data_IF_799125069408
#
_entry.id   IF_799125069408
#
_cell.length_a   1.000
_cell.length_b   1.000
_cell.length_c   1.000
_cell.angle_alpha   90.00
_cell.angle_beta   90.00
_cell.angle_gamma   90.00
#
_symmetry.space_group_name_H-M   'P 1'
#
loop_
_entity.id
_entity.type
_entity.pdbx_description
1 polymer ?
#
# COMPACT_ATOMS: atom_id res chain seq x y z
N UNK A 1 -19.80 -15.15 37.48
CA UNK A 1 -19.96 -15.66 36.16
C UNK A 1 -17.87 -15.63 34.93
N UNK A 2 -17.67 -16.07 35.37
CA UNK A 2 -16.12 -16.30 34.72
C UNK A 2 -16.31 -15.49 33.07
N UNK A 3 -15.49 -14.60 32.94
CA UNK A 3 -15.24 -14.20 31.33
C UNK A 3 -14.37 -14.73 30.62
N UNK A 4 -15.10 -15.94 30.04
CA UNK A 4 -14.12 -16.69 28.99
C UNK A 4 -13.47 -15.95 28.13
N UNK A 5 -12.22 -16.13 28.10
CA UNK A 5 -11.01 -15.41 27.14
C UNK A 5 -11.68 -15.85 25.66
N UNK A 6 -12.26 -14.91 24.97
CA UNK A 6 -11.92 -15.54 23.61
C UNK A 6 -11.19 -14.92 22.79
N UNK A 7 -10.27 -15.84 22.12
CA UNK A 7 -9.57 -15.60 20.84
C UNK A 7 -10.25 -15.46 19.48
N UNK A 8 -9.77 -14.51 18.65
CA UNK A 8 -10.41 -14.56 17.54
C UNK A 8 -9.32 -15.57 16.65
N UNK A 9 -10.14 -16.10 15.54
CA UNK A 9 -9.19 -16.52 14.40
C UNK A 9 -9.73 -16.04 13.14
N UNK A 10 -9.04 -15.63 12.29
CA UNK A 10 -9.51 -14.66 11.23
C UNK A 10 -9.26 -15.37 10.28
N UNK A 11 -10.54 -15.61 9.64
CA UNK A 11 -10.42 -16.24 8.33
C UNK A 11 -11.61 -15.53 7.00
N UNK A 12 -11.84 -15.57 6.03
CA UNK A 12 -12.25 -14.86 4.99
C UNK A 12 -12.61 -15.98 4.21
N UNK A 13 -13.72 -15.38 3.12
CA UNK A 13 -14.15 -16.43 1.95
C UNK A 13 -13.21 -15.13 0.69
N UNK A 14 -13.06 -16.44 -0.25
CA UNK A 14 -12.76 -15.41 -1.10
C UNK A 14 -13.31 -15.63 -2.25
N UNK A 15 -13.75 -14.41 -2.96
CA UNK A 15 -14.77 -14.59 -4.58
C UNK A 15 -13.96 -14.04 -6.06
N UNK A 16 -13.69 -15.02 -6.82
CA UNK A 16 -12.74 -14.96 -8.03
C UNK A 16 -14.10 -14.79 -8.57
N UNK A 17 -14.60 -13.77 -9.29
CA UNK A 17 -15.01 -13.39 -10.33
C UNK A 17 -14.88 -13.65 -12.10
N UNK A 18 -15.51 -14.14 -12.90
CA UNK A 18 -15.34 -14.29 -14.09
C UNK A 18 -14.78 -12.78 -14.77
N UNK A 19 -13.51 -13.18 -15.89
CA UNK A 19 -13.05 -12.05 -15.70
C UNK A 19 -13.65 -11.37 -16.71
N UNK A 20 -13.80 -10.02 -16.53
CA UNK A 20 -14.26 -8.80 -17.13
C UNK A 20 -16.27 -8.57 -16.18
N UNK A 21 -16.30 -9.64 -15.26
CA UNK A 21 -17.13 -8.97 -13.97
C UNK A 21 -16.94 -8.09 -13.03
N UNK A 22 -17.59 -7.01 -12.51
CA UNK A 22 -16.99 -6.92 -11.47
C UNK A 22 -18.46 -6.52 -10.64
N UNK A 23 -18.23 -6.59 -9.42
CA UNK A 23 -19.87 -6.19 -8.16
C UNK A 23 -19.76 -4.85 -8.80
N UNK A 24 -21.38 -4.57 -8.89
CA UNK A 24 -22.37 -3.00 -8.89
C UNK A 24 -22.02 -2.42 -7.76
N UNK A 25 -21.79 -3.35 -6.26
CA UNK A 25 -21.58 -2.96 -5.14
C UNK A 25 -20.65 -3.85 -4.31
N UNK A 26 -20.12 -2.91 -3.28
CA UNK A 26 -18.92 -3.55 -2.63
C UNK A 26 -19.46 -3.57 -1.30
N UNK A 27 -20.68 -3.44 -0.93
CA UNK A 27 -21.39 -3.69 0.92
C UNK A 27 -22.42 -4.67 0.72
N UNK A 28 -23.38 -5.13 1.39
CA UNK A 28 -24.31 -6.23 1.62
C UNK A 28 -25.35 -4.84 2.78
N UNK A 29 -26.46 -4.96 2.46
CA UNK A 29 -27.27 -4.45 3.48
C UNK A 29 -26.77 -5.57 4.68
N UNK A 30 -27.28 -4.75 5.92
CA UNK A 30 -27.96 -5.73 7.33
C UNK A 30 -28.04 -6.87 7.33
N UNK A 31 -29.86 -7.38 6.54
CA UNK A 31 -30.29 -7.99 6.24
C UNK A 31 -29.90 -9.28 5.58
N UNK A 32 -29.42 -8.59 4.10
CA UNK A 32 -28.33 -9.09 3.46
C UNK A 32 -26.73 -10.25 3.87
N UNK A 33 -25.96 -9.10 4.87
CA UNK A 33 -25.06 -9.88 5.50
C UNK A 33 -25.32 -10.92 6.53
N UNK A 34 -26.54 -10.68 7.29
CA UNK A 34 -27.21 -11.79 7.98
C UNK A 34 -27.50 -13.52 7.38
N UNK A 35 -28.28 -13.13 6.51
CA UNK A 35 -28.62 -13.99 5.50
C UNK A 35 -27.12 -15.10 4.86
N UNK A 36 -26.37 -14.41 4.30
CA UNK A 36 -25.38 -14.72 4.06
C UNK A 36 -24.18 -15.18 5.25
N UNK A 37 -24.55 -14.78 6.13
CA UNK A 37 -23.63 -15.21 7.31
C UNK A 37 -24.21 -16.86 7.97
N UNK A 38 -26.14 -16.93 7.96
CA UNK A 38 -26.26 -18.60 8.38
C UNK A 38 -25.54 -19.10 7.03
N UNK A 39 -25.87 -18.65 6.18
CA UNK A 39 -24.94 -19.64 4.91
C UNK A 39 -23.85 -20.20 4.91
N UNK A 40 -22.77 -19.15 5.02
CA UNK A 40 -21.33 -19.30 6.02
C UNK A 40 -21.06 -20.65 6.86
N UNK A 41 -22.25 -20.14 8.12
CA UNK A 41 -21.91 -21.28 9.41
C UNK A 41 -22.57 -21.89 8.74
N UNK A 42 -23.63 -22.93 8.00
CA UNK A 42 -23.85 -23.78 8.07
C UNK A 42 -22.42 -24.72 6.85
N UNK A 43 -21.77 -24.06 6.11
CA UNK A 43 -20.78 -24.37 5.12
C UNK A 43 -19.57 -24.67 5.99
N UNK A 44 -19.02 -23.67 6.81
CA UNK A 44 -17.97 -24.16 7.73
C UNK A 44 -18.31 -24.83 8.89
N UNK A 45 -19.68 -25.70 9.23
CA UNK A 45 -19.95 -26.78 10.19
C UNK A 45 -19.86 -28.12 9.48
N UNK A 46 -19.78 -28.01 8.23
CA UNK A 46 -19.65 -29.06 7.28
C UNK A 46 -17.97 -29.34 7.02
N UNK A 47 -17.32 -28.15 7.26
CA UNK A 47 -16.07 -28.16 6.33
C UNK A 47 -15.08 -28.63 7.84
N UNK A 48 -15.48 -27.65 8.90
CA UNK A 48 -14.32 -27.28 9.99
C UNK A 48 -14.72 -28.29 11.59
N UNK A 49 -14.58 -29.44 11.71
CA UNK A 49 -14.71 -30.28 12.93
C UNK A 49 -14.62 -29.59 13.93
N UNK A 50 -15.18 -28.90 15.24
CA UNK A 50 -15.75 -28.34 16.61
C UNK A 50 -15.87 -26.98 16.14
N UNK A 51 -16.11 -26.51 14.71
CA UNK A 51 -16.72 -25.05 14.61
C UNK A 51 -17.82 -24.83 15.79
N UNK A 52 -18.52 -25.63 16.44
CA UNK A 52 -19.69 -25.23 16.70
C UNK A 52 -19.68 -24.10 18.23
N UNK A 53 -18.16 -24.35 18.56
CA UNK A 53 -17.52 -23.93 19.69
C UNK A 53 -17.62 -22.17 19.52
N UNK A 54 -16.84 -22.12 18.39
CA UNK A 54 -16.70 -20.94 17.77
C UNK A 54 -17.66 -19.61 17.59
N UNK A 55 -18.29 -18.60 17.85
CA UNK A 55 -19.11 -17.38 17.38
C UNK A 55 -18.31 -17.11 16.12
N UNK A 56 -19.20 -16.93 15.32
CA UNK A 56 -18.59 -16.55 13.83
C UNK A 56 -19.47 -14.79 13.93
N UNK A 57 -18.41 -14.06 13.23
CA UNK A 57 -18.63 -12.45 13.11
C UNK A 57 -18.21 -12.21 11.62
N UNK A 58 -19.58 -11.72 11.14
CA UNK A 58 -19.21 -11.51 9.20
C UNK A 58 -19.20 -10.26 8.91
N UNK A 59 -18.16 -9.46 8.25
CA UNK A 59 -18.31 -8.44 7.27
C UNK A 59 -19.45 -8.39 6.35
N UNK A 60 -20.49 -7.81 5.98
CA UNK A 60 -20.97 -7.77 4.43
C UNK A 60 -20.17 -6.63 3.63
N UNK A 61 -19.09 -6.78 3.42
CA UNK A 61 -18.14 -5.96 2.63
C UNK A 61 -17.24 -6.66 1.62
N UNK A 62 -16.86 -6.09 0.90
CA UNK A 62 -15.71 -7.02 -0.33
C UNK A 62 -15.18 -6.05 -0.22
N UNK A 63 -13.87 -6.78 0.27
CA UNK A 63 -12.20 -5.88 -0.24
C UNK A 63 -11.37 -5.84 -0.97
N UNK A 64 -10.45 -5.74 -1.75
CA UNK A 64 -9.27 -6.32 -2.31
C UNK A 64 -8.20 -6.53 -0.55
N UNK A 65 -7.50 -7.82 -1.23
CA UNK A 65 -6.21 -8.45 -0.70
C UNK A 65 -5.29 -7.14 -0.14
N UNK A 66 -5.24 -6.16 -0.73
CA UNK A 66 -4.27 -5.07 -0.02
C UNK A 66 -4.83 -4.14 1.00
N UNK A 67 -6.08 -3.99 1.08
CA UNK A 67 -6.91 -3.36 2.22
C UNK A 67 -7.52 -4.44 3.50
N UNK A 68 -7.34 -5.83 3.28
CA UNK A 68 -6.81 -6.89 4.87
C UNK A 68 -5.53 -6.89 4.74
N UNK A 69 -4.58 -6.79 3.94
CA UNK A 69 -3.18 -7.07 4.51
C UNK A 69 -2.45 -5.85 4.81
N UNK A 70 -2.98 -4.64 5.86
CA UNK A 70 -2.59 -3.81 6.28
C UNK A 70 -1.75 -3.74 7.40
N UNK A 71 -0.52 -3.34 7.86
CA UNK A 71 -0.14 -3.63 9.08
C UNK A 71 -1.45 -3.66 10.50
N UNK A 72 -1.16 -4.24 11.42
CA UNK A 72 -2.27 -4.09 12.76
C UNK A 72 -3.43 -5.01 12.13
N UNK A 73 -4.00 -5.24 10.70
CA UNK A 73 -4.67 -6.04 10.05
C UNK A 73 -5.97 -5.66 10.59
N UNK A 74 -6.64 -3.95 10.45
CA UNK A 74 -7.39 -3.17 10.87
C UNK A 74 -8.94 -3.43 10.84
N UNK A 75 -8.96 -4.10 9.36
CA UNK A 75 -10.54 -5.06 9.22
C UNK A 75 -11.04 -5.40 10.25
N UNK A 76 -10.09 -7.08 10.49
CA UNK A 76 -10.05 -7.84 11.62
C UNK A 76 -9.74 -7.35 12.65
N UNK A 77 -9.11 -6.22 13.14
CA UNK A 77 -9.29 -6.36 14.29
C UNK A 77 -10.46 -5.12 15.13
N UNK A 78 -11.55 -4.92 14.02
CA UNK A 78 -11.73 -3.92 14.11
C UNK A 78 -13.22 -4.85 13.97
N UNK A 79 -13.90 -5.44 12.98
CA UNK A 79 -14.76 -6.56 13.43
C UNK A 79 -14.66 -7.45 14.36
N UNK A 80 -13.31 -8.11 15.26
CA UNK A 80 -13.45 -8.29 16.29
C UNK A 80 -13.78 -7.80 18.02
N UNK A 81 -13.66 -6.62 17.66
CA UNK A 81 -13.74 -5.65 18.32
C UNK A 81 -15.47 -5.29 18.44
N UNK A 82 -15.98 -5.05 17.61
CA UNK A 82 -17.44 -5.06 17.53
C UNK A 82 -18.19 -6.46 17.92
N UNK A 83 -17.42 -7.39 17.38
CA UNK A 83 -18.54 -9.02 18.02
C UNK A 83 -18.52 -9.29 19.37
N UNK A 84 -17.20 -8.67 19.85
CA UNK A 84 -17.15 -8.75 21.44
C UNK A 84 -18.20 -7.62 22.32
N UNK A 85 -18.67 -7.03 21.47
CA UNK A 85 -19.50 -6.10 22.09
C UNK A 85 -20.55 -6.37 22.17
N UNK A 86 -21.31 -7.37 21.52
CA UNK A 86 -22.19 -8.26 20.90
C UNK A 86 -22.84 -8.90 22.37
N UNK A 87 -23.87 -9.10 23.11
CA UNK A 87 -24.23 -9.83 23.92
C UNK A 87 -24.41 -11.12 24.22
N UNK A 88 -23.93 -12.23 24.78
CA UNK A 88 -23.42 -13.43 24.71
C UNK A 88 -25.61 -14.04 25.41
N UNK A 89 -26.02 -14.06 24.67
CA UNK A 89 -27.65 -14.37 25.10
C UNK A 89 -28.93 -14.01 24.28
N UNK A 90 -28.60 -12.84 22.87
CA UNK A 90 -29.59 -12.97 22.30
C UNK A 90 -29.60 -12.91 21.06
N UNK A 91 -28.23 -13.60 20.58
CA UNK A 91 -28.17 -13.96 18.86
C UNK A 91 -27.56 -15.64 19.41
N UNK A 92 -27.89 -16.34 18.05
CA UNK A 92 -27.54 -17.66 17.83
C UNK A 92 -25.61 -17.18 17.54
N UNK A 93 -24.85 -17.87 17.41
CA UNK A 93 -23.36 -18.18 17.01
C UNK A 93 -22.88 -17.60 16.31
N UNK A 94 -23.59 -16.72 15.15
CA UNK A 94 -23.43 -15.94 14.28
C UNK A 94 -24.00 -14.76 14.60
N UNK A 95 -23.15 -13.41 13.76
CA UNK A 95 -23.50 -12.34 13.86
C UNK A 95 -22.39 -11.53 12.38
N UNK A 96 -23.48 -10.97 12.02
CA UNK A 96 -22.97 -10.19 10.80
C UNK A 96 -23.60 -8.72 10.68
N UNK A 97 -22.43 -7.85 10.05
CA UNK A 97 -22.01 -6.55 10.21
C UNK A 97 -22.52 -5.89 8.43
N UNK A 98 -23.60 -5.77 8.41
CA UNK A 98 -24.05 -5.16 6.87
C UNK A 98 -23.99 -3.85 7.16
N UNK A 99 -23.83 -3.07 5.88
CA UNK A 99 -23.96 -1.34 5.81
C UNK A 99 -25.82 -0.90 6.17
N UNK A 100 -25.89 0.30 6.63
CA UNK A 100 -27.12 0.48 6.96
C UNK A 100 -26.83 2.73 6.18
N UNK A 101 -27.95 2.40 5.04
CA UNK A 101 -28.05 4.36 4.65
C UNK A 101 -26.48 3.85 3.76
N UNK A 102 -26.24 2.32 3.34
CA UNK A 102 -25.09 3.23 2.11
C UNK A 102 -23.83 2.76 3.08
N UNK A 103 -23.25 2.85 4.67
CA UNK A 103 -22.43 3.02 5.15
C UNK A 103 -22.34 1.54 6.19
N UNK A 104 -20.90 1.16 5.78
CA UNK A 104 -20.71 0.22 7.07
C UNK A 104 -20.50 0.80 8.67
N UNK A 105 -20.39 -0.16 9.27
CA UNK A 105 -20.84 0.83 11.39
C UNK A 105 -19.58 1.28 11.58
N UNK A 106 -18.03 0.64 11.05
CA UNK A 106 -17.40 1.17 11.34
C UNK A 106 -16.30 1.68 10.04
N UNK A 107 -15.26 2.80 10.07
CA UNK A 107 -14.75 3.24 8.86
C UNK A 107 -13.68 1.60 8.14
N UNK A 108 -12.84 1.52 8.84
CA UNK A 108 -11.84 0.34 8.86
C UNK A 108 -12.75 -0.86 8.07
N UNK A 109 -14.27 -0.95 8.18
CA UNK A 109 -15.33 -2.09 7.17
C UNK A 109 -15.90 -1.25 6.33
N UNK A 110 -15.30 0.06 5.55
CA UNK A 110 -15.48 0.27 4.52
C UNK A 110 -14.43 -0.04 3.32
N UNK A 111 -15.18 -0.89 2.28
CA UNK A 111 -14.07 -0.64 1.37
C UNK A 111 -13.40 0.17 0.82
N UNK A 112 -12.54 0.21 -0.17
CA UNK A 112 -12.28 1.55 -0.95
C UNK A 112 -12.97 1.60 -1.97
N UNK A 113 -13.42 2.64 -2.76
CA UNK A 113 -13.35 2.43 -4.25
C UNK A 113 -12.06 2.55 -5.41
N UNK A 114 -10.84 2.82 -4.74
CA UNK A 114 -10.06 2.52 -5.61
C UNK A 114 -9.36 1.22 -6.10
N UNK A 115 -9.51 -0.08 -4.98
CA UNK A 115 -9.64 -1.14 -4.99
C UNK A 115 -10.78 -2.02 -6.04
N UNK A 116 -11.54 -1.48 -6.00
CA UNK A 116 -13.23 -2.05 -6.25
C UNK A 116 -13.00 -2.72 -7.86
N UNK A 117 -11.83 -2.79 -8.31
CA UNK A 117 -11.60 -3.25 -9.94
C UNK A 117 -10.54 -4.71 -9.63
N UNK A 118 -10.05 -4.61 -8.67
CA UNK A 118 -9.26 -6.27 -8.32
C UNK A 118 -9.34 -7.69 -8.77
N UNK A 119 -8.68 -8.58 -9.23
CA UNK A 119 -9.34 -10.02 -9.84
C UNK A 119 -10.29 -10.35 -8.50
N UNK A 120 -10.10 -10.24 -7.47
CA UNK A 120 -10.75 -11.38 -6.42
C UNK A 120 -11.31 -10.24 -5.63
N UNK A 121 -12.52 -10.53 -5.10
CA UNK A 121 -13.12 -10.19 -3.90
C UNK A 121 -12.73 -11.00 -2.44
N UNK A 122 -12.69 -10.19 -1.30
CA UNK A 122 -12.72 -10.85 -0.02
C UNK A 122 -13.68 -10.87 0.83
N UNK A 123 -14.26 -11.38 1.06
CA UNK A 123 -15.35 -11.08 2.55
C UNK A 123 -14.49 -11.59 3.70
N UNK A 124 -13.86 -11.09 5.07
CA UNK A 124 -13.12 -11.50 5.66
C UNK A 124 -14.60 -11.64 6.97
N UNK A 125 -14.05 -12.56 7.91
CA UNK A 125 -14.88 -13.11 8.92
C UNK A 125 -14.00 -13.43 10.45
N UNK A 126 -14.36 -13.16 11.29
CA UNK A 126 -13.67 -13.93 12.47
C UNK A 126 -14.53 -14.78 13.50
N UNK A 127 -14.00 -16.08 13.69
CA UNK A 127 -14.35 -17.09 14.67
C UNK A 127 -13.50 -16.64 15.91
N UNK A 128 -14.81 -16.40 16.93
CA UNK A 128 -14.36 -15.86 18.54
C UNK A 128 -14.38 -17.30 18.87
N UNK A 129 -13.53 -18.14 19.67
CA UNK A 129 -13.57 -19.42 19.78
C UNK A 129 -12.90 -19.12 22.08
N UNK A 130 -13.50 -20.03 22.49
CA UNK A 130 -12.64 -20.08 23.58
C UNK A 130 -10.93 -20.49 23.54
N UNK A 131 -10.38 -19.78 24.59
CA UNK A 131 -8.97 -19.50 24.33
C UNK A 131 -8.50 -21.14 24.57
N UNK A 132 -8.80 -22.15 25.38
CA UNK A 132 -8.83 -23.67 25.45
C UNK A 132 -8.99 -24.24 24.03
N UNK A 133 -9.99 -23.85 23.53
CA UNK A 133 -10.08 -24.81 22.08
C UNK A 133 -9.21 -24.10 20.64
N UNK A 134 -8.71 -22.72 21.17
CA UNK A 134 -8.23 -21.82 20.04
C UNK A 134 -7.08 -22.44 18.94
N UNK A 135 -6.11 -23.17 19.63
CA UNK A 135 -4.74 -23.80 19.17
C UNK A 135 -5.58 -25.10 18.41
N UNK A 136 -6.39 -25.91 18.47
CA UNK A 136 -6.65 -27.29 18.17
C UNK A 136 -7.68 -26.46 16.90
N UNK A 137 -8.58 -25.93 17.04
CA UNK A 137 -9.17 -25.27 15.95
C UNK A 137 -8.46 -24.30 14.86
N UNK A 138 -7.48 -23.41 15.11
CA UNK A 138 -6.65 -22.96 14.54
C UNK A 138 -5.86 -24.28 13.59
N UNK A 139 -5.23 -24.95 14.14
CA UNK A 139 -4.76 -26.34 13.20
C UNK A 139 -5.98 -27.22 12.16
N UNK A 140 -7.00 -26.96 12.96
CA UNK A 140 -8.33 -27.53 11.42
C UNK A 140 -8.41 -26.70 10.85
N UNK A 141 -8.67 -25.52 10.64
CA UNK A 141 -8.74 -24.64 10.22
C UNK A 141 -7.79 -24.72 8.81
N UNK A 142 -6.58 -24.61 9.27
CA UNK A 142 -5.01 -24.38 8.06
C UNK A 142 -5.61 -25.68 7.37
N UNK A 143 -5.73 -27.72 8.16
CA UNK A 143 -5.94 -28.64 7.79
C UNK A 143 -6.91 -28.59 6.23
N UNK A 144 -7.79 -27.94 6.83
CA UNK A 144 -9.37 -28.21 6.13
C UNK A 144 -9.71 -26.91 4.65
N UNK A 145 -9.14 -25.79 5.14
CA UNK A 145 -9.76 -24.89 4.01
C UNK A 145 -8.07 -24.88 3.00
N UNK A 146 -7.44 -25.72 3.07
CA UNK A 146 -5.85 -25.50 2.17
C UNK A 146 -6.69 -26.18 0.70
N UNK A 147 -7.42 -27.20 1.27
CA UNK A 147 -7.85 -28.26 -0.25
C UNK A 147 -9.02 -28.75 -0.26
N UNK A 148 -9.86 -28.19 0.89
CA UNK A 148 -11.81 -28.43 0.64
C UNK A 148 -12.28 -27.68 0.67
N UNK A 149 -11.51 -25.58 1.08
CA UNK A 149 -12.41 -24.60 1.35
C UNK A 149 -13.01 -24.01 0.18
N UNK A 150 -13.94 -25.33 -0.62
CA UNK A 150 -14.78 -24.56 -1.75
C UNK A 150 -15.96 -24.29 -0.88
N UNK A 151 -17.03 -23.13 -1.37
CA UNK A 151 -18.30 -23.03 -0.43
C UNK A 151 -19.19 -23.86 -1.13
N UNK A 152 -19.81 -23.88 -0.03
CA UNK A 152 -21.38 -24.93 -0.43
C UNK A 152 -22.00 -24.12 -1.96
N UNK A 153 -22.91 -24.90 -2.86
CA UNK A 153 -23.68 -24.23 -4.02
C UNK A 153 -24.54 -23.36 -3.77
N UNK A 154 -25.09 -23.78 -2.25
CA UNK A 154 -26.28 -22.41 -1.92
C UNK A 154 -25.72 -20.89 -1.52
N UNK A 155 -24.59 -21.01 -0.88
CA UNK A 155 -23.71 -19.80 -0.71
C UNK A 155 -23.41 -19.36 -2.25
N UNK A 156 -22.71 -19.95 -2.88
CA UNK A 156 -22.22 -19.61 -4.47
C UNK A 156 -23.02 -18.79 -4.97
N UNK A 157 -24.47 -19.69 -4.93
CA UNK A 157 -25.76 -18.93 -6.13
C UNK A 157 -26.17 -17.96 -5.32
N UNK A 158 -26.26 -18.29 -3.50
CA UNK A 158 -26.53 -16.68 -3.04
C UNK A 158 -26.39 -15.12 -3.52
N UNK A 159 -25.10 -15.52 -3.73
CA UNK A 159 -23.30 -14.51 -4.34
C UNK A 159 -23.79 -14.47 -5.60
N UNK A 160 -23.99 -14.99 -6.34
CA UNK A 160 -23.86 -14.51 -7.79
C UNK A 160 -25.53 -14.03 -8.36
N UNK A 161 -26.27 -14.19 -7.46
CA UNK A 161 -27.42 -13.54 -7.08
C UNK A 161 -27.46 -12.45 -6.77
N UNK A 162 -26.91 -11.93 -5.31
CA UNK A 162 -27.22 -11.04 -4.45
C UNK A 162 -25.82 -9.62 -5.44
N UNK A 163 -24.69 -10.33 -5.83
CA UNK A 163 -23.65 -9.37 -6.66
C UNK A 163 -24.11 -9.38 -7.99
N UNK A 164 -24.66 -10.20 -8.55
CA UNK A 164 -25.39 -9.53 -9.89
C UNK A 164 -24.08 -10.05 -10.60
N UNK A 165 -23.18 -11.31 -10.70
CA UNK A 165 -22.21 -11.44 -11.07
C UNK A 165 -21.80 -12.92 -11.49
N UNK A 166 -21.12 -13.44 -11.78
CA UNK A 166 -20.69 -14.75 -11.94
C UNK A 166 -19.42 -15.14 -11.27
N UNK A 167 -19.18 -16.07 -10.33
CA UNK A 167 -17.88 -16.47 -9.87
C UNK A 167 -17.58 -17.84 -10.60
N UNK A 168 -16.09 -17.64 -10.93
CA UNK A 168 -15.70 -19.01 -11.41
C UNK A 168 -15.06 -19.89 -10.20
N UNK A 169 -14.55 -19.35 -8.97
CA UNK A 169 -14.10 -19.61 -7.73
C UNK A 169 -14.94 -18.98 -6.55
N UNK A 170 -15.58 -19.84 -5.45
CA UNK A 170 -15.81 -19.32 -4.20
C UNK A 170 -15.18 -19.96 -2.94
N UNK A 171 -14.04 -19.53 -1.98
CA UNK A 171 -13.43 -20.37 -1.16
C UNK A 171 -13.07 -19.84 0.07
N UNK A 172 -13.27 -20.24 0.99
CA UNK A 172 -12.75 -20.47 2.47
C UNK A 172 -11.19 -20.67 2.77
N UNK A 173 -10.50 -19.26 3.28
CA UNK A 173 -9.17 -19.20 2.90
C UNK A 173 -8.66 -18.40 4.94
N UNK A 174 -8.09 -19.25 5.46
CA UNK A 174 -7.16 -18.86 6.59
C UNK A 174 -6.34 -17.14 5.98
N UNK A 175 -6.46 -16.48 7.02
CA UNK A 175 -5.84 -15.31 6.92
C UNK A 175 -3.95 -15.49 6.41
N UNK A 176 -3.80 -16.82 6.88
CA UNK A 176 -2.44 -17.01 6.53
C UNK A 176 -2.43 -17.67 5.03
N UNK A 177 -2.95 -18.47 4.58
CA UNK A 177 -3.51 -18.39 2.98
C UNK A 177 -3.30 -17.06 2.60
N UNK A 178 -4.32 -16.47 2.80
CA UNK A 178 -4.21 -14.69 2.20
C UNK A 178 -2.74 -14.37 2.12
N UNK A 179 -2.04 -14.55 3.31
CA UNK A 179 -0.40 -13.95 3.08
C UNK A 179 -0.09 -15.01 2.46
N UNK A 180 -0.14 -15.99 2.06
CA UNK A 180 0.57 -17.08 1.29
C UNK A 180 0.25 -16.38 -0.57
N UNK A 181 -0.55 -16.52 -0.74
CA UNK A 181 -0.90 -16.10 -2.15
C UNK A 181 -0.56 -14.84 -2.25
N UNK A 182 -0.81 -14.02 -1.75
CA UNK A 182 -0.14 -12.22 -1.71
C UNK A 182 1.17 -12.44 -1.75
N UNK A 183 2.09 -13.14 -1.33
CA UNK A 183 3.44 -13.13 -1.29
C UNK A 183 3.62 -13.78 -2.91
N UNK A 184 3.14 -15.60 -2.77
CA UNK A 184 3.50 -15.50 -4.05
C UNK A 184 2.87 -14.29 -4.98
N UNK A 185 1.81 -13.76 -5.18
CA UNK A 185 1.85 -13.07 -6.23
C UNK A 185 2.52 -11.81 -6.69
N UNK A 186 3.15 -11.24 -5.29
CA UNK A 186 4.11 -10.01 -5.29
C UNK A 186 5.50 -10.43 -5.75
N UNK A 187 6.12 -11.69 -5.25
CA UNK A 187 7.42 -12.66 -6.47
C UNK A 187 6.91 -12.39 -8.13
N UNK A 188 5.94 -13.14 -8.42
CA UNK A 188 5.83 -13.35 -9.73
C UNK A 188 5.94 -11.96 -10.40
N UNK A 189 5.41 -10.86 -10.05
CA UNK A 189 5.60 -9.50 -10.19
C UNK A 189 6.80 -8.05 -10.40
N UNK A 190 7.91 -9.25 -9.88
CA UNK A 190 9.26 -8.89 -9.29
C UNK A 190 9.03 -8.10 -8.05
N UNK A 191 8.65 -7.91 -7.16
CA UNK A 191 7.80 -7.30 -5.91
C UNK A 191 8.22 -8.31 -4.66
N UNK A 192 8.77 -9.12 -5.00
CA UNK A 192 9.61 -10.08 -3.93
C UNK A 192 10.36 -9.24 -2.45
N UNK A 193 10.78 -8.49 -3.04
CA UNK A 193 11.58 -7.33 -1.75
C UNK A 193 10.68 -6.51 -1.54
N UNK A 194 9.81 -6.08 -1.98
CA UNK A 194 8.56 -5.25 -1.11
C UNK A 194 8.18 -5.91 0.09
N UNK A 195 7.79 -7.45 -0.18
CA UNK A 195 7.41 -8.30 0.39
C UNK A 195 7.85 -8.52 1.73
N UNK A 196 9.33 -9.01 1.15
CA UNK A 196 9.99 -8.53 2.84
C UNK A 196 9.75 -7.80 3.50
N UNK A 197 9.59 -6.43 3.26
CA UNK A 197 9.24 -5.60 3.87
C UNK A 197 7.86 -5.55 4.54
N UNK A 198 6.72 -5.64 4.00
CA UNK A 198 5.32 -5.70 4.38
C UNK A 198 5.31 -6.86 5.16
N UNK A 199 5.78 -8.10 4.89
CA UNK A 199 5.95 -9.29 5.93
C UNK A 199 6.74 -8.94 7.19
N UNK A 200 7.68 -8.46 7.56
CA UNK A 200 7.68 -7.66 8.82
C UNK A 200 6.86 -7.13 8.97
N UNK A 201 5.93 -5.83 8.45
CA UNK A 201 5.60 -4.87 8.72
C UNK A 201 4.01 -5.62 9.54
N UNK A 202 4.01 -6.98 8.85
CA UNK A 202 2.92 -7.56 9.18
C UNK A 202 2.16 -8.33 10.42
N UNK A 203 3.51 -9.14 10.23
CA UNK A 203 3.75 -10.35 11.16
C UNK A 203 4.80 -9.95 12.30
N UNK A 204 5.59 -9.36 12.03
CA UNK A 204 7.04 -8.75 13.27
C UNK A 204 7.20 -7.14 13.49
N UNK A 205 6.33 -6.69 13.42
CA UNK A 205 6.60 -5.17 13.48
C UNK A 205 7.36 -4.39 14.06
N UNK A 206 7.76 -5.17 15.27
CA UNK A 206 9.31 -4.85 16.29
C UNK A 206 10.50 -5.04 15.54
N UNK A 207 10.75 -6.01 14.42
CA UNK A 207 12.00 -6.33 14.13
C UNK A 207 11.89 -5.35 12.42
N UNK A 208 13.59 -4.66 12.64
CA UNK A 208 13.81 -4.35 11.01
C UNK A 208 14.36 -5.31 10.49
N UNK A 209 13.84 -4.32 9.31
CA UNK A 209 14.18 -5.51 8.13
C UNK A 209 14.92 -4.62 6.76
N UNK A 210 15.50 -5.28 6.10
CA UNK A 210 16.26 -4.40 5.09
C UNK A 210 16.71 -4.90 3.46
N UNK A 211 16.45 -4.48 2.21
CA UNK A 211 16.10 -5.47 1.12
C UNK A 211 16.99 -4.21 0.40
N UNK A 212 17.10 -4.71 -0.88
CA UNK A 212 17.48 -4.34 -2.39
C UNK A 212 16.59 -4.63 -3.17
N UNK A 213 16.05 -3.22 -3.54
CA UNK A 213 14.85 -3.78 -5.13
C UNK A 213 15.71 -4.54 -6.30
N UNK A 214 15.14 -4.71 -7.58
CA UNK A 214 15.49 -4.97 -8.47
C UNK A 214 16.49 -4.69 -9.29
N UNK A 215 16.27 -3.29 -9.03
CA UNK A 215 17.77 -2.13 -9.55
C UNK A 215 19.04 -2.18 -8.53
N UNK A 216 18.48 -2.30 -7.57
CA UNK A 216 19.39 -2.21 -6.28
C UNK A 216 19.44 -0.83 -5.60
N UNK A 217 18.11 -0.11 -5.63
CA UNK A 217 17.85 0.61 -4.67
C UNK A 217 18.01 -0.02 -2.97
N UNK A 218 18.21 0.92 -2.28
CA UNK A 218 17.99 0.20 -0.75
C UNK A 218 17.11 0.74 -0.19
N UNK A 219 16.19 -0.68 0.65
CA UNK A 219 15.02 -0.07 1.27
C UNK A 219 15.32 -0.70 3.21
N UNK A 220 14.91 -0.10 3.92
CA UNK A 220 14.83 -0.24 5.57
C UNK A 220 13.35 -0.19 6.00
N UNK A 221 12.59 -1.50 6.33
CA UNK A 221 11.80 -1.24 7.45
C UNK A 221 11.97 -1.05 8.63
N UNK A 222 12.10 0.05 9.39
CA UNK A 222 11.72 0.48 11.32
C UNK A 222 10.85 0.91 11.16
N UNK A 223 10.31 0.56 12.85
CA UNK A 223 9.09 2.03 13.66
C UNK A 223 8.39 2.09 12.47
N UNK A 224 7.27 0.77 11.81
CA UNK A 224 6.51 1.44 11.04
C UNK A 224 6.12 1.94 10.12
N UNK A 225 7.48 2.25 9.17
CA UNK A 225 7.55 2.76 8.33
C UNK A 225 8.85 2.02 7.20
N UNK A 226 8.91 2.35 5.77
CA UNK A 226 9.69 2.59 5.07
C UNK A 226 10.84 3.17 4.79
N UNK A 227 12.21 3.15 4.79
CA UNK A 227 13.04 4.48 4.67
C UNK A 227 13.11 4.23 3.06
N UNK A 228 13.83 4.11 2.34
CA UNK A 228 14.26 3.92 0.81
C UNK A 228 15.47 5.19 0.40
N UNK A 229 16.60 4.46 0.01
CA UNK A 229 17.65 5.62 -0.57
C UNK A 229 17.29 6.52 -1.58
N UNK A 230 17.83 7.72 -1.16
CA UNK A 230 17.37 8.66 -2.48
C UNK A 230 17.92 8.48 -3.82
N UNK A 231 17.52 8.67 -4.67
CA UNK A 231 17.80 8.28 -6.28
C UNK A 231 18.92 9.10 -6.30
N UNK A 232 19.54 10.30 -5.57
CA UNK A 232 20.61 11.14 -5.97
C UNK A 232 21.72 10.50 -5.58
N UNK A 233 21.38 10.07 -4.06
CA UNK A 233 22.50 8.94 -3.68
C UNK A 233 22.85 7.86 -4.31
N UNK A 234 22.11 6.86 -5.19
CA UNK A 234 21.97 6.01 -5.43
C UNK A 234 22.29 6.50 -6.48
N UNK A 235 22.86 7.49 -7.84
CA UNK A 235 23.37 8.19 -8.63
C UNK A 235 24.35 8.22 -8.84
N UNK A 236 25.10 8.34 -7.06
CA UNK A 236 26.36 8.92 -6.90
C UNK A 236 27.26 8.14 -7.02
N UNK A 237 27.06 6.91 -6.96
CA UNK A 237 27.67 5.92 -6.98
C UNK A 237 27.89 5.45 -8.48
N UNK A 238 27.22 5.62 -9.39
CA UNK A 238 27.45 4.87 -10.96
C UNK A 238 28.39 5.50 -11.29
N UNK A 239 29.02 4.51 -12.25
CA UNK A 239 30.45 5.08 -12.99
C UNK A 239 30.28 5.13 -14.30
N UNK A 240 28.98 4.62 -15.22
CA UNK A 240 28.53 4.89 -16.58
C UNK A 240 28.72 6.12 -16.93
N UNK A 241 29.09 6.23 -18.41
CA UNK A 241 28.33 7.49 -19.09
C UNK A 241 27.49 8.32 -18.30
N UNK A 242 27.09 9.41 -19.03
CA UNK A 242 26.18 10.51 -18.88
C UNK A 242 24.83 10.05 -19.28
N UNK A 243 24.61 9.46 -20.81
CA UNK A 243 23.45 9.15 -20.76
C UNK A 243 22.97 8.03 -20.30
N UNK A 244 23.79 7.08 -20.17
CA UNK A 244 23.27 5.11 -19.00
C UNK A 244 23.19 5.74 -18.05
N UNK A 245 23.67 7.14 -17.09
CA UNK A 245 23.17 7.42 -15.93
C UNK A 245 21.82 7.74 -16.11
N UNK A 246 21.62 9.19 -16.86
CA UNK A 246 20.17 9.40 -17.21
C UNK A 246 19.06 8.39 -17.05
N UNK A 247 19.60 7.30 -18.09
CA UNK A 247 18.53 6.42 -18.31
C UNK A 247 18.30 5.08 -16.69
N UNK A 248 19.34 4.83 -16.36
CA UNK A 248 19.21 4.06 -14.89
C UNK A 248 18.37 4.87 -14.41
N UNK A 249 18.54 5.91 -13.63
CA UNK A 249 18.14 6.92 -12.91
C UNK A 249 16.44 6.72 -13.21
N UNK A 250 16.36 7.57 -14.51
CA UNK A 250 14.40 6.89 -14.76
C UNK A 250 13.86 5.60 -14.94
N UNK A 251 14.73 4.48 -14.57
CA UNK A 251 14.81 3.48 -13.85
C UNK A 251 14.40 3.13 -12.37
N UNK A 252 15.21 3.54 -11.69
CA UNK A 252 15.26 3.81 -10.37
C UNK A 252 14.15 4.28 -10.04
N UNK A 253 13.76 5.80 -10.63
CA UNK A 253 12.59 6.78 -10.17
C UNK A 253 11.04 5.79 -10.73
N UNK A 254 10.81 4.90 -11.54
CA UNK A 254 9.82 4.51 -11.98
C UNK A 254 10.20 3.41 -11.13
N UNK A 255 10.65 2.43 -10.79
CA UNK A 255 10.24 1.30 -9.83
C UNK A 255 10.14 1.73 -8.56
N UNK A 256 10.87 3.19 -7.98
CA UNK A 256 10.21 3.54 -6.70
C UNK A 256 8.92 4.40 -6.80
N UNK A 257 7.94 4.69 -7.82
CA UNK A 257 6.83 4.77 -7.80
C UNK A 257 6.12 3.42 -7.53
N UNK A 258 6.50 2.63 -8.42
CA UNK A 258 5.61 1.44 -8.33
C UNK A 258 5.75 1.27 -6.78
N UNK A 259 6.44 0.94 -6.24
CA UNK A 259 6.95 0.85 -4.92
C UNK A 259 6.56 1.72 -3.72
N UNK A 260 6.10 2.90 -4.30
CA UNK A 260 5.56 3.88 -3.62
C UNK A 260 3.81 3.35 -3.38
N UNK A 261 3.40 3.57 -4.76
CA UNK A 261 1.99 3.15 -4.75
C UNK A 261 1.45 1.79 -3.69
N UNK A 262 2.35 0.78 -4.29
CA UNK A 262 2.02 -0.59 -2.95
C UNK A 262 1.81 -0.34 -1.92
N UNK A 263 3.23 0.79 -1.02
CA UNK A 263 3.01 0.54 0.37
C UNK A 263 2.20 1.74 0.77
N UNK A 264 1.83 2.68 -0.04
CA UNK A 264 0.84 2.94 0.15
C UNK A 264 -0.50 2.73 0.19
N UNK A 265 -0.89 1.90 -1.08
CA UNK A 265 -2.33 0.92 -0.77
C UNK A 265 -2.25 -0.04 0.64
N UNK A 266 -1.05 -0.46 1.03
CA UNK A 266 -0.72 -0.98 2.54
C UNK A 266 -1.04 -0.13 3.58
N UNK A 267 -1.25 1.03 3.52
CA UNK A 267 -0.70 2.11 4.24
C UNK A 267 0.05 2.04 5.02
N UNK A 268 1.76 1.69 4.35
CA UNK A 268 3.03 1.78 5.20
C UNK A 268 3.63 2.76 4.61
N UNK A 269 3.84 3.98 5.20
CA UNK A 269 4.08 5.39 5.00
C UNK A 269 6.07 4.89 4.50
N UNK A 270 6.33 5.75 3.24
CA UNK A 270 7.38 5.48 2.60
C UNK A 270 8.14 6.80 3.21
N UNK A 271 9.84 7.20 3.14
CA UNK A 271 10.21 7.79 3.55
C UNK A 271 11.51 7.65 2.69
N UNK A 272 12.59 9.19 2.57
CA UNK A 272 13.58 8.72 2.04
C UNK A 272 14.79 8.32 3.70
N UNK A 273 15.36 7.71 3.26
CA UNK A 273 16.51 7.66 4.37
C UNK A 273 17.43 9.19 4.27
N UNK A 274 17.35 9.44 5.56
CA UNK A 274 18.28 10.46 5.83
C UNK A 274 19.80 10.09 6.21
N UNK A 275 20.81 11.38 5.26
CA UNK A 275 21.80 10.99 5.37
C UNK A 275 22.42 12.45 6.17
N UNK A 276 23.31 12.21 6.97
CA UNK A 276 24.23 13.20 7.75
C UNK A 276 24.35 14.71 7.22
N UNK A 277 23.25 15.59 8.15
CA UNK A 277 23.50 16.87 6.85
C UNK A 277 22.34 17.29 6.16
N UNK A 278 21.76 16.40 5.62
CA UNK A 278 20.82 16.30 4.71
C UNK A 278 19.35 16.21 5.46
N UNK A 279 18.66 16.70 5.33
CA UNK A 279 16.90 16.98 5.72
C UNK A 279 16.04 16.53 4.35
N UNK A 280 15.38 15.41 5.00
CA UNK A 280 14.47 14.37 4.17
C UNK A 280 13.02 15.16 4.02
N UNK A 281 11.96 14.96 3.21
CA UNK A 281 10.66 14.87 3.67
C UNK A 281 9.67 13.88 2.86
N UNK A 282 8.81 13.38 3.40
CA UNK A 282 7.92 12.72 2.44
C UNK A 282 6.58 13.64 3.06
N UNK A 283 5.47 13.88 1.63
CA UNK A 283 4.47 14.36 1.54
C UNK A 283 3.37 13.42 0.95
N UNK A 284 2.47 13.83 0.32
CA UNK A 284 1.26 12.93 -0.19
C UNK A 284 1.20 12.67 -1.43
N UNK A 285 2.59 12.00 -1.78
CA UNK A 285 2.33 11.38 -3.16
C UNK A 285 4.10 12.25 -4.05
N UNK A 286 4.85 12.82 -2.78
CA UNK A 286 6.40 13.47 -3.37
C UNK A 286 7.01 12.76 -2.02
N UNK A 287 8.24 12.42 -2.87
CA UNK A 287 9.89 13.02 -1.52
C UNK A 287 10.35 14.19 -1.74
N UNK A 288 10.98 14.19 -0.75
CA UNK A 288 12.05 15.72 -1.16
C UNK A 288 13.18 15.40 -0.48
N UNK A 289 14.05 15.80 -0.52
CA UNK A 289 15.22 15.81 0.08
C UNK A 289 15.92 17.45 -0.19
N UNK A 290 16.15 18.23 0.74
CA UNK A 290 16.98 19.38 0.76
C UNK A 290 18.49 19.32 1.14
N UNK A 291 19.24 19.59 -0.24
CA UNK A 291 20.89 19.86 -0.24
C UNK A 291 21.39 21.29 0.75
N UNK A 292 20.91 21.73 0.56
CA UNK A 292 21.54 22.99 1.20
C UNK A 292 20.45 24.39 1.21
N UNK A 293 20.37 25.42 2.26
CA UNK A 293 19.63 26.74 2.02
C UNK A 293 19.92 27.52 1.01
N UNK A 294 18.61 28.06 0.71
CA UNK A 294 19.02 29.69 -0.15
C UNK A 294 19.91 30.71 0.38
N UNK A 295 20.65 30.77 -0.34
CA UNK A 295 21.91 31.87 0.06
C UNK A 295 21.34 33.28 -0.68
N UNK A 296 21.43 34.45 -0.07
CA UNK A 296 20.27 35.67 -0.28
C UNK A 296 21.71 36.42 -1.26
N UNK A 297 22.87 36.25 -0.99
CA UNK A 297 23.83 36.84 -2.36
C UNK A 297 24.05 36.06 -3.79
N UNK A 298 23.27 35.68 -3.87
CA UNK A 298 22.60 34.41 -5.72
C UNK A 298 21.30 35.10 -5.88
N UNK A 299 20.84 34.79 -6.72
CA UNK A 299 19.80 35.41 -7.51
C UNK A 299 18.60 34.30 -7.32
N UNK A 300 17.30 34.72 -7.39
CA UNK A 300 16.08 34.38 -6.75
C UNK A 300 16.48 32.40 -7.22
N UNK A 301 15.77 31.26 -6.67
CA UNK A 301 16.06 29.90 -7.46
C UNK A 301 15.08 29.95 -8.41
N UNK A 302 15.29 28.85 -9.18
CA UNK A 302 14.48 28.46 -10.32
C UNK A 302 14.34 26.82 -9.85
N UNK A 303 12.90 26.18 -10.84
CA UNK A 303 12.58 25.19 -10.76
C UNK A 303 12.73 24.60 -12.03
N UNK A 304 13.20 23.84 -12.48
CA UNK A 304 13.42 22.96 -13.21
C UNK A 304 13.29 20.96 -13.28
N UNK A 305 12.60 20.90 -14.10
CA UNK A 305 11.67 19.57 -14.28
C UNK A 305 12.68 18.51 -15.25
N UNK A 306 13.26 17.87 -14.61
CA UNK A 306 14.11 16.41 -15.68
C UNK A 306 12.86 15.86 -15.83
N UNK A 307 13.04 15.18 -17.41
CA UNK A 307 11.92 14.80 -18.15
C UNK A 307 12.82 13.29 -18.39
N UNK A 308 11.83 11.98 -18.28
CA UNK A 308 12.31 10.94 -19.11
C UNK A 308 11.21 10.37 -20.02
N UNK A 309 11.34 9.97 -21.23
CA UNK A 309 10.88 9.81 -22.11
C UNK A 309 9.62 8.23 -21.92
N UNK A 310 8.46 8.92 -22.42
CA UNK A 310 7.14 7.52 -21.11
C UNK A 310 7.22 7.68 -19.84
N UNK A 311 7.77 8.44 -18.75
CA UNK A 311 7.46 9.07 -17.59
C UNK A 311 7.03 10.22 -16.98
N UNK A 312 7.64 11.33 -17.91
CA UNK A 312 7.02 12.41 -17.62
C UNK A 312 8.54 13.24 -16.60
N UNK A 313 7.58 14.10 -16.15
CA UNK A 313 8.77 14.96 -15.00
C UNK A 313 9.09 13.88 -13.85
N UNK A 314 10.42 13.06 -13.49
CA UNK A 314 11.01 12.15 -13.14
C UNK A 314 11.66 13.01 -11.62
N UNK A 315 11.58 14.13 -11.71
CA UNK A 315 12.22 14.82 -10.48
C UNK A 315 12.23 16.69 -10.83
N UNK A 316 12.22 17.47 -10.01
CA UNK A 316 12.60 18.45 -9.84
C UNK A 316 13.31 19.26 -9.08
N UNK A 317 14.59 19.96 -9.87
CA UNK A 317 15.56 20.53 -9.02
C UNK A 317 15.13 22.33 -9.15
N UNK A 318 15.49 22.34 -7.84
CA UNK A 318 15.28 23.65 -6.94
C UNK A 318 17.05 24.29 -7.50
N UNK A 319 17.53 25.41 -8.09
CA UNK A 319 18.52 25.68 -8.24
C UNK A 319 18.43 27.34 -8.23
N UNK A 320 19.55 27.46 -7.86
CA UNK A 320 20.76 29.02 -7.95
C UNK A 320 21.46 29.52 -8.96
N UNK A 321 21.29 30.26 -9.95
CA UNK A 321 22.69 30.31 -11.05
C UNK A 321 23.68 30.97 -9.67
N UNK A 322 24.69 30.65 -10.43
CA UNK A 322 26.02 30.67 -9.76
C UNK A 322 27.12 32.00 -9.85
N UNK A 323 26.82 32.71 -9.03
CA UNK A 323 27.13 34.23 -9.34
C UNK A 323 28.12 34.47 -10.22
N UNK A 324 28.74 35.67 -11.15
CA UNK A 324 30.27 35.70 -11.53
C UNK A 324 30.96 36.06 -10.55
N UNK A 325 31.41 34.60 -10.28
CA UNK A 325 32.79 34.85 -9.47
C UNK A 325 33.89 34.12 -10.39
N UNK A 326 34.70 35.69 -10.84
CA UNK A 326 36.16 35.20 -11.78
C UNK A 326 36.09 34.44 -12.90
N UNK A 327 34.84 35.62 -13.53
CA UNK A 327 34.87 34.98 -15.88
C UNK A 327 34.51 33.51 -15.85
N UNK A 328 34.69 33.01 -15.21
CA UNK A 328 33.87 31.44 -15.72
C UNK A 328 32.32 31.59 -15.03
N UNK A 329 31.35 30.78 -16.14
CA UNK A 329 30.30 30.26 -16.02
C UNK A 329 29.94 29.07 -15.10
N UNK A 330 29.96 29.50 -13.90
CA UNK A 330 29.69 28.62 -12.83
C UNK A 330 28.28 27.75 -13.20
N UNK A 331 28.70 26.24 -12.74
CA UNK A 331 27.39 25.73 -13.14
C UNK A 331 25.58 26.23 -11.97
N UNK A 332 24.67 25.77 -12.05
CA UNK A 332 24.07 25.73 -11.09
C UNK A 332 24.28 25.63 -9.41
N UNK A 333 23.81 26.15 -8.36
CA UNK A 333 23.96 25.83 -6.66
C UNK A 333 22.41 25.43 -6.75
N UNK A 334 22.18 23.54 -6.82
CA UNK A 334 21.33 23.00 -6.85
C UNK A 334 21.02 22.94 -5.49
N UNK A 335 19.97 23.26 -4.85
CA UNK A 335 19.49 23.46 -3.25
C UNK A 335 18.14 22.64 -2.90
N UNK A 336 17.72 21.68 -3.45
CA UNK A 336 16.78 21.00 -3.54
C UNK A 336 16.72 19.44 -4.48
N UNK A 337 16.03 18.17 -4.33
CA UNK A 337 15.44 17.66 -5.29
C UNK A 337 14.22 17.52 -4.76
N UNK A 338 12.99 17.45 -5.80
CA UNK A 338 11.98 16.80 -5.62
C UNK A 338 11.43 15.70 -6.39
N UNK A 339 11.04 14.27 -5.71
CA UNK A 339 10.42 13.29 -6.62
C UNK A 339 8.74 12.99 -6.48
N UNK A 340 8.10 13.43 -7.38
CA UNK A 340 6.84 13.22 -7.74
C UNK A 340 6.97 11.75 -7.78
N UNK A 341 5.92 11.23 -6.88
CA UNK A 341 5.60 9.56 -6.77
C UNK A 341 4.18 9.31 -7.91
N UNK A 342 3.11 10.46 -7.80
CA UNK A 342 1.84 10.49 -8.60
C UNK A 342 2.12 11.67 -9.35
N UNK A 343 1.59 11.63 -10.91
CA UNK A 343 1.15 12.87 -11.74
C UNK A 343 0.15 14.02 -10.91
N UNK A 344 -0.94 13.80 -10.48
CA UNK A 344 -1.51 14.89 -9.67
C UNK A 344 -0.68 15.52 -8.52
N UNK A 345 0.48 15.34 -8.06
CA UNK A 345 1.03 15.95 -6.99
C UNK A 345 2.07 16.51 -7.43
N UNK A 346 2.11 16.68 -8.89
CA UNK A 346 2.82 18.13 -9.50
C UNK A 346 2.61 19.07 -9.13
N UNK A 347 1.32 19.41 -9.71
CA UNK A 347 1.14 21.11 -9.21
C UNK A 347 0.78 21.29 -8.12
N UNK A 348 0.62 20.89 -6.71
CA UNK A 348 0.89 21.20 -5.24
C UNK A 348 2.56 21.15 -4.50
N UNK A 349 3.38 20.24 -5.49
CA UNK A 349 4.53 20.09 -5.09
C UNK A 349 5.73 21.33 -5.82
N UNK A 350 5.13 21.57 -6.99
CA UNK A 350 5.43 23.14 -7.64
C UNK A 350 4.99 23.95 -6.85
N UNK A 351 4.24 24.54 -6.09
CA UNK A 351 3.76 25.77 -5.42
C UNK A 351 4.27 25.27 -3.88
N UNK A 352 4.29 24.49 -3.58
CA UNK A 352 5.50 24.12 -2.10
C UNK A 352 6.64 24.67 -2.54
N UNK A 353 6.98 24.35 -3.06
CA UNK A 353 8.76 24.44 -3.98
C UNK A 353 8.85 26.00 -4.23
N UNK A 354 8.03 26.40 -4.49
CA UNK A 354 8.04 27.69 -5.23
C UNK A 354 7.76 28.69 -3.57
N UNK A 355 6.79 28.71 -2.99
CA UNK A 355 6.96 28.83 -1.48
C UNK A 355 8.17 28.90 -0.76
N UNK A 356 8.43 27.63 -0.53
CA UNK A 356 9.83 27.46 0.49
C UNK A 356 11.00 28.05 0.00
N UNK A 357 11.38 28.33 -1.36
CA UNK A 357 12.05 28.83 -1.66
C UNK A 357 12.50 30.02 -2.13
N UNK A 358 11.23 30.49 -2.26
CA UNK A 358 11.07 31.84 -2.89
C UNK A 358 11.12 32.08 -4.04
N UNK A 359 10.69 30.70 -5.27
CA UNK A 359 11.65 30.93 -6.39
C UNK A 359 9.70 31.33 -7.36
N UNK A 360 9.73 31.95 -8.41
CA UNK A 360 8.94 31.93 -9.92
C UNK A 360 7.86 29.89 -9.46
N UNK A 361 6.83 30.20 -9.52
CA UNK A 361 6.44 29.16 -9.84
C UNK A 361 6.16 28.45 -10.91
N UNK A 362 7.25 29.01 -11.67
CA UNK A 362 7.41 28.30 -13.41
C UNK A 362 8.38 27.49 -12.77
N UNK A 363 8.06 25.84 -13.75
CA UNK A 363 8.79 24.96 -13.85
C UNK A 363 9.63 24.85 -15.59
N UNK A 364 10.74 24.93 -14.82
CA UNK A 364 11.04 24.86 -16.58
C UNK A 364 11.62 23.61 -17.23
N UNK A 365 10.90 22.95 -18.31
CA UNK A 365 10.86 21.89 -18.52
C UNK A 365 12.44 21.72 -19.28
N UNK A 366 13.37 20.68 -19.00
CA UNK A 366 14.53 20.75 -19.43
C UNK A 366 14.27 19.46 -20.79
N UNK A 367 13.58 18.73 -21.46
CA UNK A 367 13.24 17.35 -22.12
C UNK A 367 14.05 16.41 -21.98
N UNK A 368 14.80 16.47 -21.01
CA UNK A 368 15.66 15.29 -20.62
C UNK A 368 16.20 15.18 -19.01
N UNK A 369 16.53 14.55 -18.30
CA UNK A 369 17.66 14.31 -16.82
C UNK A 369 18.64 14.85 -17.45
N UNK A 370 18.94 16.39 -16.82
CA UNK A 370 20.12 16.67 -17.23
C UNK A 370 21.20 16.51 -15.96
N UNK A 371 22.18 16.20 -16.25
CA UNK A 371 23.24 15.75 -15.72
C UNK A 371 25.04 16.67 -15.14
N UNK A 372 24.94 17.15 -13.97
CA UNK A 372 26.34 18.14 -14.14
C UNK A 372 27.73 17.13 -14.07
N UNK A 373 28.51 18.08 -14.13
CA UNK A 373 30.43 17.43 -14.31
C UNK A 373 30.44 16.00 -13.32
N UNK A 374 29.91 16.32 -12.52
CA UNK A 374 29.65 14.98 -11.53
C UNK A 374 28.75 14.43 -11.40
N UNK A 375 28.18 13.74 -12.64
CA UNK A 375 26.71 13.21 -12.65
C UNK A 375 25.88 13.29 -11.50
N UNK A 376 25.36 14.32 -11.46
CA UNK A 376 24.68 14.50 -9.69
C UNK A 376 23.84 15.47 -10.79
N UNK A 377 22.56 14.82 -10.46
CA UNK A 377 21.31 16.08 -11.12
C UNK A 377 21.53 17.41 -11.28
N UNK A 378 21.69 17.80 -12.43
CA UNK A 378 22.00 19.45 -12.24
C UNK A 378 20.98 20.12 -12.98
N UNK A 379 20.93 21.48 -12.64
CA UNK A 379 20.51 22.46 -13.58
C UNK A 379 21.20 23.77 -14.53
N UNK A 380 20.96 24.10 -15.70
CA UNK A 380 21.16 25.21 -16.32
C UNK A 380 22.01 26.37 -15.71
N UNK A 381 23.01 26.83 -16.10
CA UNK A 381 23.79 28.03 -15.12
C UNK A 381 22.54 29.46 -15.43
N UNK A 382 21.80 29.35 -16.34
CA UNK A 382 20.78 30.17 -16.47
C UNK A 382 19.22 30.15 -17.14
N UNK A 383 18.05 30.54 -17.20
CA UNK A 383 16.91 29.94 -17.34
C UNK A 383 17.11 30.20 -18.98
N UNK A 384 16.92 29.35 -19.42
CA UNK A 384 16.22 29.51 -21.07
C UNK A 384 15.19 30.05 -21.70
N UNK A 385 14.46 30.91 -22.38
CA UNK A 385 13.44 31.36 -22.47
C UNK A 385 13.17 31.25 -23.85
#
# INVERSE_FOLDING_TARGET
MEVQTLIALPVLLALEPVAGETPSRMTLSRDEAAELAELIAIDLHALVPGIDAARLALTGALFDPVELLRPGFPVWATLDELARRVPRGQLDNVVAFGSHDGHMPAQPLEPSAVFADGPMRLLPMSLLVPAELADELSQQLEIQLVGRGEAGVRTADWLMRTLGIRLEHVRYLSRNDLLALTCVQYEHVNLASLWTLLEAALLTPWRNESTLSARGLAMHYADGKVEVQSPTQWLSVQTADASQRAHDFAGIVFELRQHAALLDAHRLPLRLQATTGQQVEAGSGYLLETLQAVDPAHAAPSLFAHEAPGLGVVAISVAQPNGTRHGAVGGARVLAHAYPLQPQTLGPLIALLSERYGSAAELHALGRIMLDERGQLGAPATVIH
#
